data_IF_678531129966
#
_entry.id   IF_678531129966
#
_cell.length_a   1.000
_cell.length_b   1.000
_cell.length_c   1.000
_cell.angle_alpha   90.00
_cell.angle_beta   90.00
_cell.angle_gamma   90.00
#
_symmetry.space_group_name_H-M   'P 1'
#
loop_
_entity.id
_entity.type
_entity.pdbx_description
1 polymer ?
#
# COMPACT_ATOMS: atom_id res chain seq x y z
N UNK A 1 0.51 4.63 -37.55
CA UNK A 1 1.40 4.68 -36.01
C UNK A 1 1.73 3.11 -35.65
N UNK A 2 2.57 2.88 -35.91
CA UNK A 2 3.57 1.76 -35.45
C UNK A 2 3.10 1.91 -33.29
N UNK A 3 2.79 1.13 -32.59
CA UNK A 3 2.19 0.77 -31.51
C UNK A 3 3.91 -0.59 -31.55
N UNK A 4 4.59 0.41 -30.58
CA UNK A 4 5.67 -0.17 -30.41
C UNK A 4 5.33 -1.60 -28.74
N UNK A 5 5.03 -2.83 -29.39
CA UNK A 5 4.74 -3.56 -28.17
C UNK A 5 5.82 -4.25 -27.96
N UNK A 6 6.18 -4.36 -26.41
CA UNK A 6 6.82 -4.56 -25.22
C UNK A 6 6.62 -6.08 -25.60
N UNK A 7 7.22 -6.90 -26.24
CA UNK A 7 7.43 -8.51 -26.51
C UNK A 7 8.16 -8.97 -25.75
N UNK A 8 8.87 -8.82 -25.06
CA UNK A 8 10.01 -9.21 -23.75
C UNK A 8 9.44 -8.71 -22.40
N UNK A 9 9.10 -9.69 -21.25
CA UNK A 9 8.51 -9.34 -20.02
C UNK A 9 9.73 -9.19 -19.68
N UNK A 10 10.77 -9.45 -19.45
CA UNK A 10 12.00 -9.03 -19.13
C UNK A 10 12.05 -7.70 -18.30
N UNK A 11 13.64 -7.47 -17.42
CA UNK A 11 13.57 -6.02 -16.92
C UNK A 11 14.31 -5.06 -17.80
N UNK A 12 13.92 -4.21 -18.44
CA UNK A 12 14.44 -3.91 -19.48
C UNK A 12 15.56 -2.89 -18.87
N UNK A 13 16.79 -2.44 -19.76
CA UNK A 13 17.78 -1.35 -19.29
C UNK A 13 17.38 -0.71 -18.91
N UNK A 14 16.58 0.46 -19.86
CA UNK A 14 16.05 1.64 -19.19
C UNK A 14 14.73 1.71 -17.75
N UNK A 15 14.03 0.84 -17.75
CA UNK A 15 13.66 0.37 -16.44
C UNK A 15 14.53 0.97 -15.72
N UNK A 16 15.59 0.19 -15.24
CA UNK A 16 16.56 0.13 -14.27
C UNK A 16 17.24 1.60 -13.82
N UNK A 17 17.65 2.17 -15.68
CA UNK A 17 18.21 3.23 -15.39
C UNK A 17 17.28 4.32 -14.64
N UNK A 18 15.50 4.76 -15.47
CA UNK A 18 14.70 5.31 -14.49
C UNK A 18 14.07 5.06 -13.29
N UNK A 19 14.04 3.62 -12.56
CA UNK A 19 14.45 3.81 -11.23
C UNK A 19 15.21 4.53 -10.74
N UNK A 20 16.61 3.90 -11.22
CA UNK A 20 17.86 4.79 -10.17
C UNK A 20 17.89 6.35 -10.09
N UNK A 21 17.46 6.93 -11.65
CA UNK A 21 16.77 8.73 -11.34
C UNK A 21 15.79 8.81 -10.47
N UNK A 22 15.12 8.25 -10.29
CA UNK A 22 13.54 8.37 -9.55
C UNK A 22 14.22 7.87 -8.12
N UNK A 23 14.66 7.46 -7.67
CA UNK A 23 15.52 7.17 -5.85
C UNK A 23 16.59 8.05 -5.66
N UNK A 24 17.50 8.78 -6.59
CA UNK A 24 18.17 9.88 -6.69
C UNK A 24 17.20 11.00 -6.70
N UNK A 25 16.31 11.16 -7.05
CA UNK A 25 15.41 12.68 -7.13
C UNK A 25 14.39 12.87 -6.16
N UNK A 26 14.23 11.64 -5.67
CA UNK A 26 12.31 12.00 -5.12
C UNK A 26 12.74 12.34 -3.37
N UNK A 27 13.96 12.41 -2.74
CA UNK A 27 14.66 13.30 -1.93
C UNK A 27 14.46 14.78 -2.03
N UNK A 28 14.51 14.90 -3.51
CA UNK A 28 14.79 16.48 -3.84
C UNK A 28 13.01 17.40 -3.77
N UNK A 29 12.36 16.25 -3.84
CA UNK A 29 11.09 17.03 -3.82
C UNK A 29 10.25 16.77 -2.48
N UNK A 30 10.94 16.32 -1.60
CA UNK A 30 10.52 16.54 0.24
C UNK A 30 10.95 18.09 0.86
N UNK A 31 10.20 18.48 0.87
CA UNK A 31 10.60 20.12 1.75
C UNK A 31 10.19 19.75 3.51
N UNK A 32 11.14 20.02 4.28
CA UNK A 32 11.12 19.89 5.80
C UNK A 32 10.20 21.75 5.50
N UNK A 33 8.77 21.56 6.64
CA UNK A 33 8.45 22.72 6.65
C UNK A 33 8.76 23.33 8.13
N UNK A 34 9.28 22.74 8.88
CA UNK A 34 9.25 22.67 10.53
C UNK A 34 9.98 21.42 10.72
N UNK A 35 11.19 21.73 11.70
CA UNK A 35 11.96 20.88 12.05
C UNK A 35 12.42 21.07 13.74
N UNK A 36 12.04 20.56 14.75
CA UNK A 36 12.13 20.76 16.36
C UNK A 36 12.84 19.72 16.91
N UNK A 37 13.60 19.90 17.49
CA UNK A 37 14.86 18.91 18.20
C UNK A 37 15.01 18.19 17.95
N UNK A 38 15.61 17.89 16.72
CA UNK A 38 16.83 17.48 15.71
C UNK A 38 16.18 16.11 15.74
N UNK A 39 14.32 16.32 15.55
CA UNK A 39 13.89 14.94 15.50
C UNK A 39 13.90 13.37 14.26
N UNK A 40 14.57 14.61 13.40
CA UNK A 40 15.03 13.97 12.14
C UNK A 40 15.90 14.20 11.30
N UNK A 41 16.80 13.85 10.94
CA UNK A 41 16.69 12.10 9.83
C UNK A 41 16.52 11.05 11.46
N UNK A 42 15.67 10.20 11.51
CA UNK A 42 15.84 9.31 12.41
C UNK A 42 16.66 7.72 11.79
N UNK A 43 18.10 7.37 12.72
CA UNK A 43 18.50 6.67 12.61
C UNK A 43 17.82 5.15 12.64
N UNK A 44 18.55 3.82 12.13
CA UNK A 44 17.45 2.70 11.17
C UNK A 44 17.72 1.88 12.45
N UNK A 45 16.54 1.63 12.78
CA UNK A 45 16.33 0.67 14.01
C UNK A 45 14.88 0.15 14.22
N UNK A 46 14.35 -0.47 15.93
CA UNK A 46 13.21 -1.06 15.46
C UNK A 46 11.76 0.20 15.52
N UNK A 47 11.15 -0.15 14.08
CA UNK A 47 9.63 0.45 14.24
C UNK A 47 8.73 -0.22 14.02
N UNK A 48 7.82 0.00 15.07
CA UNK A 48 6.11 -0.23 15.18
C UNK A 48 5.16 0.17 13.86
N UNK A 49 5.24 -0.45 13.06
CA UNK A 49 4.72 0.19 11.66
C UNK A 49 3.34 -0.13 11.41
N UNK A 50 2.53 0.56 11.34
CA UNK A 50 0.52 0.46 11.48
C UNK A 50 -0.02 0.83 10.48
N UNK A 51 -1.54 0.17 10.32
CA UNK A 51 -2.38 1.08 9.19
C UNK A 51 -2.09 0.16 7.87
N UNK A 52 -3.37 0.41 7.41
CA UNK A 52 -3.34 -0.44 5.88
C UNK A 52 -2.48 0.56 4.74
N UNK A 53 -2.05 1.73 4.95
CA UNK A 53 -1.21 2.10 3.91
C UNK A 53 0.18 1.02 3.79
N UNK A 54 0.45 0.92 5.04
CA UNK A 54 1.90 0.18 5.43
C UNK A 54 2.12 -0.93 4.07
N UNK A 55 1.39 -1.70 3.66
CA UNK A 55 1.69 -2.97 2.85
C UNK A 55 0.53 -2.16 1.75
N UNK A 56 -0.50 -1.89 1.51
CA UNK A 56 -1.06 -1.18 0.30
C UNK A 56 -1.10 0.12 0.39
N UNK A 57 0.30 0.24 -0.12
CA UNK A 57 0.68 1.68 0.09
C UNK A 57 -0.06 2.35 -1.61
N UNK A 58 -0.50 3.19 -1.63
CA UNK A 58 -1.04 3.64 -2.77
C UNK A 58 0.26 4.39 -3.79
N UNK A 59 0.05 3.88 -5.15
CA UNK A 59 1.06 4.02 -5.75
C UNK A 59 1.11 5.24 -7.04
N UNK A 60 -0.40 5.53 -6.83
CA UNK A 60 -0.84 6.74 -7.65
C UNK A 60 -2.54 6.90 -7.47
N UNK A 61 -3.21 7.48 -8.61
CA UNK A 61 -4.68 8.16 -8.52
C UNK A 61 -5.10 6.72 -9.25
N UNK A 62 -6.17 6.80 -9.04
CA UNK A 62 -7.28 5.66 -9.14
C UNK A 62 -8.05 5.73 -10.92
N UNK A 63 -8.33 4.88 -11.40
CA UNK A 63 -8.86 5.02 -12.80
C UNK A 63 -7.82 5.12 -13.98
N UNK A 64 -7.46 6.02 -14.84
CA UNK A 64 -6.29 6.19 -15.55
C UNK A 64 -4.44 6.42 -14.91
N UNK A 65 -5.06 7.03 -13.99
CA UNK A 65 -3.36 6.84 -13.16
C UNK A 65 -3.21 5.61 -12.69
N UNK A 66 -4.08 4.64 -12.20
CA UNK A 66 -3.72 3.19 -11.85
C UNK A 66 -2.77 2.77 -13.19
N UNK A 67 -1.65 2.66 -13.07
CA UNK A 67 -0.81 2.05 -13.82
C UNK A 67 -0.27 0.67 -13.41
N UNK A 68 -0.49 -0.24 -14.90
CA UNK A 68 0.74 -1.70 -14.31
C UNK A 68 1.95 -1.40 -13.91
N UNK A 69 2.21 -1.76 -12.86
CA UNK A 69 3.84 -1.22 -13.15
C UNK A 69 4.44 -3.50 -12.57
N UNK A 70 5.83 -3.20 -12.68
CA UNK A 70 6.53 -4.54 -11.83
C UNK A 70 6.20 -4.99 -10.81
N UNK A 71 7.19 -3.78 -10.10
CA UNK A 71 6.91 -4.02 -8.78
C UNK A 71 6.79 -2.19 -8.11
N UNK A 72 6.00 -1.93 -7.01
CA UNK A 72 6.00 -0.54 -6.36
C UNK A 72 6.94 -1.08 -4.93
N UNK A 73 7.45 -0.18 -4.63
CA UNK A 73 8.23 -0.38 -3.14
C UNK A 73 6.65 0.01 -2.07
N UNK A 74 6.14 -1.10 -1.28
CA UNK A 74 5.53 -0.26 -0.08
C UNK A 74 6.45 0.26 0.82
N UNK A 75 5.14 0.57 1.67
CA UNK A 75 5.98 1.37 3.25
C UNK A 75 6.79 0.52 3.91
N UNK A 76 6.81 -1.10 4.44
CA UNK A 76 6.82 -1.95 5.14
C UNK A 76 8.19 -2.07 4.25
N UNK A 77 8.34 -2.29 2.73
CA UNK A 77 9.18 -2.50 2.20
C UNK A 77 10.52 -1.64 2.32
N UNK A 78 9.99 -0.42 2.08
CA UNK A 78 10.68 0.77 1.70
C UNK A 78 11.14 1.16 3.24
N UNK A 79 10.94 0.94 4.23
CA UNK A 79 11.46 0.95 5.58
C UNK A 79 12.69 -0.45 5.85
N UNK A 80 12.41 -1.57 5.28
CA UNK A 80 13.33 -2.63 5.63
C UNK A 80 14.36 -2.54 4.97
N UNK A 81 14.48 -2.15 3.19
CA UNK A 81 15.31 -1.54 2.48
C UNK A 81 16.07 0.13 3.19
N UNK A 82 15.62 0.67 3.87
CA UNK A 82 16.32 1.38 4.65
C UNK A 82 16.93 1.14 6.07
N UNK A 83 16.83 -0.20 6.60
CA UNK A 83 17.36 -0.63 7.45
C UNK A 83 16.99 -0.87 9.03
N UNK A 84 15.47 -0.51 8.72
CA UNK A 84 14.54 -0.75 9.80
C UNK A 84 14.17 -2.21 10.02
N UNK A 85 13.77 -2.35 11.01
CA UNK A 85 13.48 -4.14 11.88
C UNK A 85 11.87 -3.51 12.11
N UNK A 86 10.99 -3.80 11.12
CA UNK A 86 9.18 -3.79 11.85
C UNK A 86 9.25 -4.91 12.69
N UNK A 87 8.73 -4.73 13.70
CA UNK A 87 8.16 -4.94 15.11
C UNK A 87 6.56 -5.44 14.97
N UNK A 88 6.20 -4.79 13.57
CA UNK A 88 4.78 -5.19 14.64
C UNK A 88 3.85 -5.99 13.12
N UNK A 89 4.90 -6.75 12.67
CA UNK A 89 4.34 -7.33 11.20
C UNK A 89 3.55 -8.59 12.02
N UNK A 90 3.24 -8.93 12.94
CA UNK A 90 2.13 -9.98 13.69
C UNK A 90 0.92 -9.64 13.52
N UNK A 91 1.06 -7.60 14.22
CA UNK A 91 -0.33 -6.96 13.69
C UNK A 91 -0.52 -6.66 12.53
N UNK A 92 -0.05 -6.07 11.30
CA UNK A 92 -0.35 -6.13 10.45
C UNK A 92 -0.93 -7.57 9.50
N UNK A 93 -0.46 -8.69 9.79
CA UNK A 93 -1.03 -9.72 9.56
C UNK A 93 -2.47 -10.13 10.02
N UNK A 94 -2.33 -10.06 11.43
CA UNK A 94 -4.16 -9.64 12.11
C UNK A 94 -4.61 -8.74 11.55
N UNK A 95 -4.43 -7.66 11.00
CA UNK A 95 -5.68 -6.20 10.44
C UNK A 95 -5.47 -6.95 8.74
N UNK A 96 -4.68 -8.24 7.93
CA UNK A 96 -4.76 -8.18 6.96
C UNK A 96 -5.75 -9.23 6.51
N UNK A 97 -5.54 -10.07 7.82
CA UNK A 97 -6.70 -11.65 7.96
C UNK A 97 -8.18 -10.56 8.70
N UNK A 98 -8.25 -9.44 9.21
CA UNK A 98 -9.92 -8.60 8.81
C UNK A 98 -10.35 -8.06 8.11
N UNK A 99 -9.36 -7.54 7.43
CA UNK A 99 -10.00 -6.64 5.91
C UNK A 99 -10.33 -7.91 5.31
N UNK A 100 -9.82 -9.01 5.07
CA UNK A 100 -9.87 -9.96 4.40
C UNK A 100 -11.44 -10.45 4.07
N UNK A 101 -11.74 -11.15 5.51
CA UNK A 101 -13.08 -11.43 5.72
C UNK A 101 -13.76 -10.73 6.04
N UNK A 102 -13.59 -9.59 6.15
CA UNK A 102 -14.24 -8.26 6.02
C UNK A 102 -14.92 -8.14 3.87
N UNK A 103 -13.66 -8.10 3.69
CA UNK A 103 -14.43 -8.14 2.15
C UNK A 103 -15.11 -9.39 1.47
N UNK A 104 -14.79 -10.38 1.98
CA UNK A 104 -15.49 -11.74 1.52
C UNK A 104 -16.60 -11.59 2.07
N UNK A 105 -16.97 -11.09 3.22
CA UNK A 105 -18.45 -10.99 3.64
C UNK A 105 -19.07 -9.86 3.08
N UNK A 106 -18.42 -8.67 2.37
CA UNK A 106 -18.73 -7.33 1.71
C UNK A 106 -19.47 -8.39 0.24
N UNK A 107 -18.56 -9.26 -0.50
CA UNK A 107 -18.84 -9.79 -1.58
C UNK A 107 -19.57 -10.75 -1.44
N UNK A 108 -20.31 -11.41 -0.90
CA UNK A 108 -21.12 -12.46 -0.70
C UNK A 108 -22.22 -11.50 -0.60
N UNK A 109 -22.56 -10.42 0.28
CA UNK A 109 -23.69 -9.73 0.58
C UNK A 109 -24.16 -9.12 -0.40
N UNK A 110 -23.27 -8.28 -1.62
CA UNK A 110 -23.35 -7.67 -2.82
C UNK A 110 -23.73 -8.96 -3.99
N UNK A 111 -23.55 -10.05 -3.55
CA UNK A 111 -24.05 -11.24 -5.00
C UNK A 111 -25.33 -11.58 -4.17
N UNK A 112 -25.92 -11.51 -2.99
CA UNK A 112 -27.11 -11.69 -2.66
C UNK A 112 -28.50 -11.05 -3.06
N UNK A 113 -27.67 -9.45 -2.53
CA UNK A 113 -28.46 -8.62 -3.19
C UNK A 113 -28.77 -8.16 -4.59
N UNK A 114 -27.62 -8.76 -5.14
CA UNK A 114 -27.92 -8.63 -7.00
C UNK A 114 -29.04 -10.00 -7.19
N UNK A 115 -28.44 -11.26 -6.64
CA UNK A 115 -29.40 -12.12 -7.35
C UNK A 115 -31.20 -12.04 -6.49
N UNK A 116 -31.45 -11.42 -5.76
CA UNK A 116 -32.54 -10.49 -4.96
C UNK A 116 -33.30 -9.84 -5.81
N UNK A 117 -32.23 -8.59 -6.95
CA UNK A 117 -33.31 -7.93 -7.78
C UNK A 117 -32.98 -8.53 -9.06
N UNK A 118 -32.32 -9.73 -9.53
CA UNK A 118 -32.50 -9.80 -10.68
C UNK A 118 -31.66 -9.44 -11.53
N UNK A 119 -30.38 -8.61 -11.01
CA UNK A 119 -29.18 -7.88 -11.40
C UNK A 119 -27.70 -8.52 -12.21
N UNK A 120 -27.05 -8.44 -12.90
CA UNK A 120 -25.60 -9.09 -12.64
C UNK A 120 -25.31 -7.85 -11.04
N UNK A 121 -24.22 -9.55 -10.70
CA UNK A 121 -23.53 -9.20 -9.51
C UNK A 121 -22.68 -7.68 -9.83
N UNK A 122 -21.57 -8.18 -10.73
CA UNK A 122 -20.75 -7.03 -10.68
C UNK A 122 -21.27 -5.70 -11.20
N UNK A 123 -22.44 -5.45 -12.12
CA UNK A 123 -23.10 -4.57 -12.50
C UNK A 123 -23.22 -3.51 -11.07
N UNK A 124 -24.16 -4.18 -10.64
CA UNK A 124 -24.87 -4.00 -8.89
C UNK A 124 -23.38 -3.47 -8.27
N UNK A 125 -22.78 -4.41 -7.91
CA UNK A 125 -21.58 -3.61 -7.05
C UNK A 125 -20.30 -2.78 -7.39
N UNK A 126 -20.50 -2.22 -8.76
CA UNK A 126 -20.02 -1.02 -9.00
C UNK A 126 -20.57 0.38 -8.80
N UNK A 127 -19.60 0.84 -8.00
CA UNK A 127 -19.96 1.97 -6.95
C UNK A 127 -20.09 1.73 -5.71
N UNK A 128 -20.34 0.38 -5.19
CA UNK A 128 -20.56 0.23 -3.83
C UNK A 128 -19.38 0.21 -3.43
N UNK A 129 -19.17 1.48 -2.03
CA UNK A 129 -17.69 0.40 -0.85
C UNK A 129 -17.78 -0.50 0.09
N UNK A 130 -16.84 -0.95 0.31
CA UNK A 130 -16.85 -1.47 1.56
C UNK A 130 -16.96 -0.18 2.76
N UNK A 131 -17.23 -0.45 3.87
CA UNK A 131 -16.96 -0.07 4.96
C UNK A 131 -15.85 -0.31 5.54
N UNK A 132 -15.26 0.09 6.24
CA UNK A 132 -14.04 0.17 6.99
C UNK A 132 -14.77 -0.80 8.24
N UNK A 133 -13.73 -2.18 8.42
CA UNK A 133 -14.29 -3.05 9.24
C UNK A 133 -13.85 -2.50 10.86
N UNK A 134 -14.59 -2.39 11.69
CA UNK A 134 -14.21 -2.80 12.82
C UNK A 134 -13.51 -3.48 13.52
N UNK A 135 -12.58 -3.15 13.78
CA UNK A 135 -11.05 -4.21 14.56
C UNK A 135 -10.63 -3.40 15.87
N UNK A 136 -10.48 -4.73 16.95
CA UNK A 136 -9.63 -4.24 18.57
C UNK A 136 -7.98 -4.99 18.26
N UNK A 137 -7.50 -4.45 17.68
CA UNK A 137 -6.03 -4.84 17.62
C UNK A 137 -4.86 -3.52 18.23
N UNK A 138 -4.45 -4.09 19.74
CA UNK A 138 -3.62 -3.21 20.30
C UNK A 138 -2.40 -2.71 19.63
N UNK A 139 -1.99 -1.91 19.50
CA UNK A 139 -0.92 -1.16 19.28
C UNK A 139 0.23 -1.06 20.21
N UNK A 140 0.86 -2.32 20.46
CA UNK A 140 1.70 -2.53 21.75
C UNK A 140 3.15 -3.31 21.00
N UNK A 141 3.67 -3.02 19.86
CA UNK A 141 4.54 -3.36 19.11
C UNK A 141 5.91 -2.34 19.65
N UNK A 142 6.70 -2.96 20.08
CA UNK A 142 7.67 -2.64 21.20
C UNK A 142 8.98 -1.99 20.41
N UNK A 143 9.38 -1.07 19.49
CA UNK A 143 9.93 0.28 18.89
C UNK A 143 10.45 1.56 19.30
N UNK A 144 11.87 2.23 18.61
CA UNK A 144 12.02 3.12 19.06
C UNK A 144 11.25 4.59 18.03
N UNK A 145 10.93 4.04 17.75
CA UNK A 145 9.32 4.42 16.39
C UNK A 145 8.37 3.55 16.00
N UNK A 146 7.06 4.81 16.21
CA UNK A 146 5.92 4.05 15.93
C UNK A 146 5.24 4.92 15.21
N UNK A 147 5.03 4.33 13.59
CA UNK A 147 4.44 4.81 12.06
C UNK A 147 3.36 4.52 12.29
N UNK A 148 2.58 4.99 11.75
CA UNK A 148 1.29 4.97 11.11
C UNK A 148 0.75 5.07 9.86
N UNK A 149 0.30 4.68 9.06
CA UNK A 149 0.32 4.79 7.49
C UNK A 149 -1.21 4.88 7.05
#
# INVERSE_FOLDING_TARGET
MNMIRITDAGVQPFETEHIGLVRKTAPECALFLKREDETLPVAAGKVALYGSGARKTIKGGTGSGDVNVRHYVTIEEGMENAGFEITSKAWMDAYDNVVAEAHKTFVERVKKEAAELGINAVMYGMGKAMPEPEYELPLDAEGDLAVYV
#
